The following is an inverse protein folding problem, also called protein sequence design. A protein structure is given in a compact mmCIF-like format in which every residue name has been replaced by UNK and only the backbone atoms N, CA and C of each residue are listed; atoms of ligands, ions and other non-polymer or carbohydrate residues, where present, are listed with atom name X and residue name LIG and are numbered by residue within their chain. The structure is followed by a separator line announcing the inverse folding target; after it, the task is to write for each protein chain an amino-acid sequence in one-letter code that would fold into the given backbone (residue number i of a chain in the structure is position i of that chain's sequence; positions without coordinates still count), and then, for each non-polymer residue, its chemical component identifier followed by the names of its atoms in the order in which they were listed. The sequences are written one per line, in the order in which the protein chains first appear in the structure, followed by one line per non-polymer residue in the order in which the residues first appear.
data_IF_549376238595
#
_entry.id   IF_549376238595
#
_cell.length_a   1.000
_cell.length_b   1.000
_cell.length_c   1.000
_cell.angle_alpha   90.00
_cell.angle_beta   90.00
_cell.angle_gamma   90.00
#
_symmetry.space_group_name_H-M   'P 1'
#
loop_
_entity.id
_entity.type
_entity.pdbx_description
1 polymer ?
#
# COMPACT_ATOMS: atom_id res chain seq x y z
N UNK A 1 18.35 7.19 -5.67
CA UNK A 1 18.22 6.00 -6.29
C UNK A 1 17.90 4.51 -5.28
N UNK A 2 16.95 3.98 -4.96
CA UNK A 2 16.91 3.39 -3.82
C UNK A 2 17.91 2.16 -3.69
N UNK A 3 18.85 2.31 -2.27
CA UNK A 3 19.86 0.76 -2.28
C UNK A 3 18.91 -0.71 -1.75
N UNK A 4 19.19 -1.24 -2.61
CA UNK A 4 19.06 -2.79 -2.67
C UNK A 4 19.51 -3.63 -1.66
N UNK A 5 20.31 -3.03 -0.99
CA UNK A 5 21.66 -3.50 -0.02
C UNK A 5 20.39 -3.74 2.01
N UNK A 6 20.72 -4.58 2.48
CA UNK A 6 20.04 -5.24 3.46
C UNK A 6 20.85 -3.63 4.39
N UNK A 7 20.50 -3.35 5.32
CA UNK A 7 21.50 -2.95 7.01
C UNK A 7 21.70 -3.89 7.20
N UNK A 8 23.38 -3.17 8.13
CA UNK A 8 24.33 -3.91 8.58
C UNK A 8 24.29 -3.40 9.55
N UNK A 9 24.57 -4.18 10.74
CA UNK A 9 24.91 -3.80 12.31
C UNK A 9 26.20 -2.74 12.07
N UNK A 10 26.58 -1.62 12.82
CA UNK A 10 27.16 -0.58 12.86
C UNK A 10 27.42 0.46 11.68
N UNK A 11 25.89 0.11 10.69
CA UNK A 11 26.18 1.13 9.33
C UNK A 11 27.06 0.18 8.35
N UNK A 12 26.48 0.73 7.10
CA UNK A 12 27.46 0.43 5.98
C UNK A 12 28.78 1.38 6.13
N UNK A 13 30.00 1.09 5.35
CA UNK A 13 31.24 2.06 5.22
C UNK A 13 30.50 3.69 5.41
N UNK A 14 31.37 4.50 6.16
CA UNK A 14 30.98 5.64 5.86
C UNK A 14 29.40 6.14 6.40
N UNK A 15 28.23 4.84 6.71
CA UNK A 15 27.02 5.75 6.52
C UNK A 15 26.84 6.38 8.38
N UNK A 16 28.06 5.82 9.16
CA UNK A 16 28.17 7.21 10.11
C UNK A 16 28.44 8.23 10.19
N UNK A 17 29.33 8.39 9.14
CA UNK A 17 29.98 10.10 8.90
C UNK A 17 28.52 11.04 8.68
N UNK A 18 27.76 10.04 7.50
CA UNK A 18 26.63 10.36 6.43
C UNK A 18 25.79 10.69 7.42
N UNK A 19 25.61 10.00 8.39
CA UNK A 19 24.41 10.02 9.26
C UNK A 19 24.67 11.61 10.02
N UNK A 20 25.72 11.70 10.66
CA UNK A 20 26.19 12.82 11.35
C UNK A 20 26.18 13.85 10.35
N UNK A 21 26.61 13.90 8.94
CA UNK A 21 26.35 15.52 7.94
C UNK A 21 24.94 15.58 7.88
N UNK A 22 24.10 14.52 8.05
CA UNK A 22 22.84 14.61 7.46
C UNK A 22 22.09 15.34 8.57
N UNK A 23 22.03 14.88 9.93
CA UNK A 23 21.55 15.07 11.07
C UNK A 23 22.11 16.87 11.76
N UNK A 24 23.55 17.16 10.73
CA UNK A 24 24.00 18.50 10.92
C UNK A 24 22.57 19.76 9.83
N UNK A 25 22.70 19.10 8.60
CA UNK A 25 21.77 20.20 7.40
C UNK A 25 20.44 19.94 8.37
N UNK A 26 19.83 18.56 8.39
CA UNK A 26 18.37 18.62 9.19
C UNK A 26 18.31 19.88 10.42
N UNK A 27 19.31 20.38 11.40
CA UNK A 27 18.97 21.12 12.37
C UNK A 27 19.23 22.67 11.48
N UNK A 28 20.22 22.45 10.68
CA UNK A 28 20.51 23.90 9.92
C UNK A 28 18.84 24.13 9.21
N UNK A 29 18.07 23.50 8.89
CA UNK A 29 16.72 23.22 8.15
C UNK A 29 15.30 23.67 9.26
N UNK A 30 16.09 23.65 10.89
CA UNK A 30 14.99 24.06 12.11
C UNK A 30 14.58 22.25 12.60
N UNK A 31 15.18 20.98 11.52
CA UNK A 31 14.18 20.33 11.85
C UNK A 31 14.38 19.58 13.46
N UNK A 32 13.75 19.04 14.26
CA UNK A 32 13.97 18.45 16.01
C UNK A 32 14.02 17.31 16.02
N UNK A 33 13.25 16.73 15.44
CA UNK A 33 13.08 14.97 15.14
C UNK A 33 13.00 14.66 13.54
N UNK A 34 13.45 13.23 14.11
CA UNK A 34 13.30 12.16 12.78
C UNK A 34 12.48 11.36 13.31
N UNK A 35 10.85 10.72 12.52
CA UNK A 35 9.78 10.32 12.59
C UNK A 35 10.53 8.74 12.02
N UNK A 36 10.56 7.83 12.43
CA UNK A 36 10.90 6.40 12.02
C UNK A 36 9.60 5.30 11.92
N UNK A 37 9.80 5.25 10.59
CA UNK A 37 8.09 4.87 10.55
C UNK A 37 8.16 3.11 10.15
N UNK A 38 7.54 2.79 10.25
CA UNK A 38 6.92 1.05 9.32
C UNK A 38 5.29 0.90 10.07
N UNK A 39 4.91 0.10 8.43
CA UNK A 39 3.50 -0.49 8.31
C UNK A 39 3.51 -1.70 9.76
N UNK A 40 2.91 -1.85 10.14
CA UNK A 40 2.51 -3.14 11.14
C UNK A 40 1.47 -4.42 10.16
N UNK A 41 1.46 -5.38 10.65
CA UNK A 41 0.74 -6.33 10.01
C UNK A 41 -1.05 -6.13 9.81
N UNK A 42 -1.52 -4.96 11.01
CA UNK A 42 -3.45 -4.79 10.86
C UNK A 42 -3.13 -3.56 9.65
N UNK A 43 -1.84 -2.96 9.08
CA UNK A 43 -2.24 -1.65 8.19
C UNK A 43 -1.55 -0.47 8.72
N UNK A 44 -1.53 -0.53 10.23
CA UNK A 44 -1.72 0.88 10.77
C UNK A 44 -0.08 1.28 10.33
N UNK A 45 0.19 3.28 9.99
CA UNK A 45 1.62 3.28 10.03
C UNK A 45 2.22 3.69 11.74
N UNK A 46 3.02 3.06 12.08
CA UNK A 46 3.17 2.99 13.83
C UNK A 46 4.96 3.96 13.77
N UNK A 47 4.94 4.52 14.59
CA UNK A 47 6.30 5.10 14.39
C UNK A 47 6.97 5.38 15.96
N UNK A 48 8.17 5.51 15.72
CA UNK A 48 8.86 5.66 17.22
C UNK A 48 10.30 7.21 16.51
N UNK A 49 10.30 8.33 17.54
CA UNK A 49 11.24 9.33 17.30
C UNK A 49 12.30 9.29 17.48
N UNK A 50 12.97 9.84 17.03
CA UNK A 50 14.54 10.36 17.31
C UNK A 50 14.89 11.86 17.84
N UNK A 51 15.32 12.14 18.74
CA UNK A 51 15.75 14.00 17.81
C UNK A 51 17.19 13.69 17.08
N UNK A 52 16.78 14.67 16.30
CA UNK A 52 17.74 14.47 15.15
C UNK A 52 19.23 14.60 15.22
N UNK A 53 20.14 15.04 16.89
CA UNK A 53 21.26 14.59 17.44
C UNK A 53 21.14 13.10 17.91
N UNK A 54 20.63 12.29 17.36
CA UNK A 54 20.24 10.84 17.62
C UNK A 54 20.32 9.94 16.58
N UNK A 55 20.22 10.77 15.89
CA UNK A 55 20.38 10.08 14.12
C UNK A 55 21.26 9.00 13.69
N UNK A 56 22.71 9.37 14.39
CA UNK A 56 23.77 8.92 13.73
C UNK A 56 23.97 7.94 14.42
N UNK A 57 23.41 6.97 15.51
CA UNK A 57 23.11 6.46 16.81
C UNK A 57 21.85 5.59 16.45
N UNK A 58 21.11 5.68 15.60
CA UNK A 58 20.01 5.30 15.22
C UNK A 58 20.62 4.80 14.28
N UNK A 59 21.37 4.99 13.27
CA UNK A 59 21.36 4.11 12.12
C UNK A 59 22.74 3.48 11.91
N UNK A 60 23.26 3.38 13.55
CA UNK A 60 24.58 2.79 13.80
C UNK A 60 23.96 1.30 14.72
N UNK A 61 23.05 1.44 15.32
CA UNK A 61 22.38 0.53 16.41
C UNK A 61 21.33 0.59 16.21
N UNK A 62 20.20 0.94 15.66
CA UNK A 62 19.00 1.51 15.24
C UNK A 62 18.22 1.60 16.76
N UNK A 63 16.87 1.85 17.00
CA UNK A 63 15.70 2.28 17.95
C UNK A 63 15.19 1.13 18.26
N UNK A 64 14.99 0.02 19.59
CA UNK A 64 14.80 -0.98 20.23
C UNK A 64 13.04 -0.79 19.38
N UNK A 65 13.05 -1.86 19.33
CA UNK A 65 11.11 -1.87 19.44
C UNK A 65 10.93 -3.51 19.52
N UNK A 66 9.14 -3.87 20.58
CA UNK A 66 9.10 -5.00 20.67
C UNK A 66 8.68 -5.80 19.51
N UNK A 67 9.31 -6.89 18.72
CA UNK A 67 8.78 -7.86 18.19
C UNK A 67 6.96 -8.48 17.80
N UNK A 68 6.32 -7.75 18.95
CA UNK A 68 4.74 -8.16 19.40
C UNK A 68 4.07 -6.80 18.33
N UNK A 69 4.74 -5.87 17.73
CA UNK A 69 3.78 -5.05 17.20
C UNK A 69 3.31 -5.91 15.69
N UNK A 70 3.98 -6.66 15.47
CA UNK A 70 3.53 -7.93 14.41
C UNK A 70 2.39 -8.39 14.57
N UNK A 71 1.57 -8.22 15.85
CA UNK A 71 0.45 -8.86 16.04
C UNK A 71 -0.75 -8.20 16.93
N UNK A 72 -0.67 -7.05 16.28
CA UNK A 72 -1.90 -5.85 17.19
C UNK A 72 -2.84 -5.60 16.00
N UNK A 73 -3.64 -5.37 16.92
CA UNK A 73 -5.20 -5.18 15.73
C UNK A 73 -4.90 -3.56 15.76
N UNK A 74 -6.44 -3.17 15.21
CA UNK A 74 -6.61 -1.81 14.53
C UNK A 74 -6.74 -0.78 15.31
N UNK A 75 -7.26 -1.67 17.08
CA UNK A 75 -7.84 -1.38 18.07
C UNK A 75 -6.63 -1.17 19.40
N UNK A 76 -5.00 -1.39 18.71
CA UNK A 76 -4.46 -1.75 19.70
C UNK A 76 -4.62 -2.71 20.79
N UNK A 77 -5.45 -3.74 20.85
CA UNK A 77 -5.18 -5.00 21.40
C UNK A 77 -4.49 -5.90 20.48
N UNK A 78 -4.20 -6.76 21.14
CA UNK A 78 -2.79 -8.22 20.76
C UNK A 78 -3.19 -9.52 20.52
N UNK A 79 -2.87 -10.11 19.70
CA UNK A 79 -3.57 -11.58 19.53
C UNK A 79 -1.99 -12.42 19.63
N UNK A 80 -2.32 -13.43 19.91
CA UNK A 80 -1.31 -14.31 19.68
C UNK A 80 -1.28 -15.29 18.17
N UNK A 81 0.33 -15.31 17.63
CA UNK A 81 0.60 -16.24 16.00
C UNK A 81 1.17 -17.68 17.02
N UNK A 82 1.17 -18.33 16.35
CA UNK A 82 2.05 -19.46 16.58
C UNK A 82 3.30 -19.95 16.40
N UNK A 83 4.03 -18.92 15.73
CA UNK A 83 5.67 -18.51 14.97
C UNK A 83 6.24 -17.19 15.73
N UNK A 84 5.08 -16.54 16.37
CA UNK A 84 5.99 -15.37 17.09
C UNK A 84 5.96 -15.44 17.80
N UNK A 85 7.31 -15.05 19.00
CA UNK A 85 7.45 -14.85 20.03
C UNK A 85 6.50 -14.21 20.71
N UNK A 86 6.58 -14.54 22.55
CA UNK A 86 6.03 -13.53 23.15
C UNK A 86 6.60 -12.02 23.47
N UNK A 87 6.99 -11.47 24.45
CA UNK A 87 7.13 -10.38 24.51
C UNK A 87 8.90 -10.04 24.67
N UNK A 88 9.26 -11.06 24.88
CA UNK A 88 10.37 -11.68 25.16
C UNK A 88 11.71 -11.01 23.57
N UNK A 89 12.70 -10.28 23.76
CA UNK A 89 13.43 -9.67 22.86
C UNK A 89 13.13 -8.54 22.42
N UNK A 90 14.14 -7.93 21.84
CA UNK A 90 13.83 -6.29 21.08
C UNK A 90 14.80 -6.82 19.51
N UNK A 91 13.84 -5.69 18.97
CA UNK A 91 14.06 -5.51 17.51
C UNK A 91 14.73 -4.08 17.92
N UNK A 92 15.63 -3.95 16.20
CA UNK A 92 16.19 -2.71 15.89
C UNK A 92 15.71 -2.06 14.87
N UNK A 93 14.97 -1.07 14.73
CA UNK A 93 14.57 0.11 14.05
C UNK A 93 15.98 0.77 13.47
N UNK A 94 16.21 0.54 11.97
CA UNK A 94 17.29 1.18 11.30
C UNK A 94 16.51 1.77 10.51
N UNK A 95 16.99 3.15 10.28
CA UNK A 95 16.96 4.19 9.21
C UNK A 95 17.25 4.12 8.18
N UNK A 96 16.66 4.22 7.61
CA UNK A 96 16.93 4.35 6.06
C UNK A 96 17.52 5.48 5.26
N UNK A 97 18.81 5.97 5.46
CA UNK A 97 19.36 7.48 5.29
C UNK A 97 19.34 7.92 3.87
N UNK A 98 19.20 7.05 3.09
CA UNK A 98 18.63 7.75 1.30
C UNK A 98 17.55 8.18 1.36
N UNK A 99 16.49 7.38 2.67
CA UNK A 99 14.82 8.34 2.22
C UNK A 99 14.57 9.08 3.14
N UNK A 100 15.23 9.63 3.77
CA UNK A 100 15.64 10.88 4.71
C UNK A 100 15.11 11.86 4.54
N UNK A 101 13.53 12.42 4.52
CA UNK A 101 12.86 13.61 4.01
C UNK A 101 12.18 14.56 5.29
N UNK A 102 12.57 16.05 5.14
CA UNK A 102 12.15 16.80 6.03
C UNK A 102 10.60 17.29 5.48
N UNK A 103 9.84 17.10 6.09
CA UNK A 103 8.40 17.46 6.35
C UNK A 103 7.74 18.32 5.90
N UNK A 104 7.66 18.67 4.71
CA UNK A 104 6.74 20.26 4.91
C UNK A 104 5.67 20.26 5.71
N UNK A 105 4.80 19.03 5.30
CA UNK A 105 3.25 18.66 5.78
C UNK A 105 3.14 19.53 7.41
N UNK A 106 4.31 19.01 8.15
CA UNK A 106 4.90 18.90 9.42
C UNK A 106 6.45 19.48 9.59
N UNK A 107 6.38 20.79 9.98
CA UNK A 107 7.72 21.24 9.87
C UNK A 107 8.26 21.15 11.46
N UNK A 108 9.15 21.15 11.59
CA UNK A 108 10.42 20.97 12.54
C UNK A 108 10.82 19.23 12.87
N UNK A 109 9.86 18.42 11.26
CA UNK A 109 10.33 17.17 11.92
C UNK A 109 10.64 16.54 10.10
N UNK A 110 11.22 15.35 10.15
CA UNK A 110 11.87 14.59 9.01
C UNK A 110 11.40 13.33 9.29
N UNK A 111 11.24 12.72 8.16
CA UNK A 111 10.92 10.92 7.94
C UNK A 111 11.53 10.15 7.87
N UNK A 112 11.69 9.22 8.17
CA UNK A 112 12.67 7.98 7.35
C UNK A 112 11.44 6.87 7.34
N UNK A 113 11.63 5.89 6.23
CA UNK A 113 11.28 4.61 6.38
C UNK A 113 12.40 3.52 7.36
N UNK A 114 12.23 2.63 8.17
CA UNK A 114 12.95 2.15 8.78
C UNK A 114 13.03 0.10 8.46
N UNK A 115 14.12 -0.24 8.21
CA UNK A 115 14.15 -1.89 8.23
C UNK A 115 14.19 -2.03 9.55
N UNK A 116 13.95 -3.63 9.97
CA UNK A 116 13.99 -4.33 11.41
C UNK A 116 15.05 -5.50 11.70
N UNK A 117 15.96 -5.20 12.33
CA UNK A 117 16.97 -6.13 12.50
C UNK A 117 16.63 -6.82 14.33
N UNK A 118 17.56 -8.11 14.40
CA UNK A 118 17.37 -9.00 15.66
C UNK A 118 18.44 -7.85 16.15
N UNK A 119 19.14 -8.03 17.52
CA UNK A 119 19.95 -7.03 18.00
C UNK A 119 21.49 -8.40 17.93
N UNK A 120 21.27 -9.40 17.84
CA UNK A 120 22.40 -10.05 17.42
C UNK A 120 22.67 -9.51 15.62
N UNK A 121 22.06 -8.07 15.26
CA UNK A 121 22.64 -7.94 14.09
C UNK A 121 22.21 -8.26 12.77
N UNK A 122 21.47 -9.46 12.74
CA UNK A 122 20.97 -10.54 11.71
C UNK A 122 19.12 -9.61 11.15
N UNK A 123 19.13 -9.49 10.18
CA UNK A 123 17.76 -9.54 9.57
C UNK A 123 16.34 -9.94 9.83
N UNK A 124 15.85 -9.05 10.61
CA UNK A 124 14.48 -9.64 11.09
C UNK A 124 13.40 -10.29 9.96
N UNK A 125 13.36 -11.75 10.08
CA UNK A 125 12.14 -12.59 9.14
C UNK A 125 11.15 -11.77 9.13
N UNK A 126 10.43 -10.84 9.44
CA UNK A 126 9.13 -10.27 9.59
C UNK A 126 9.30 -8.73 8.90
N UNK A 127 9.94 -8.10 8.37
CA UNK A 127 10.46 -6.90 7.80
C UNK A 127 9.84 -6.95 6.88
N UNK A 128 8.56 -6.51 6.42
CA UNK A 128 7.65 -6.28 5.33
C UNK A 128 8.53 -5.64 4.35
N UNK A 129 9.50 -4.77 4.81
CA UNK A 129 9.75 -3.60 3.39
C UNK A 129 11.35 -4.13 3.28
N UNK A 130 12.16 -4.91 4.09
CA UNK A 130 13.31 -6.11 3.67
C UNK A 130 12.52 -7.02 3.04
N UNK A 131 11.61 -7.55 3.07
CA UNK A 131 11.40 -8.86 2.23
C UNK A 131 10.87 -8.56 1.04
N UNK A 132 10.01 -6.45 0.40
CA UNK A 132 9.91 -6.37 -0.50
C UNK A 132 11.60 -6.28 -1.16
N UNK A 133 12.47 -5.59 -0.48
CA UNK A 133 13.57 -5.07 -1.38
C UNK A 133 14.29 -6.21 -1.61
N UNK A 134 14.57 -7.32 -0.85
CA UNK A 134 14.91 -8.74 -1.16
C UNK A 134 14.22 -9.14 -2.81
N UNK A 135 12.77 -9.34 -2.91
CA UNK A 135 12.29 -10.10 -4.20
C UNK A 135 12.85 -9.06 -5.40
N UNK A 136 12.60 -7.47 -4.74
CA UNK A 136 12.76 -7.29 -6.44
C UNK A 136 14.13 -6.70 -6.89
N UNK A 137 15.31 -6.95 -5.65
CA UNK A 137 16.53 -7.24 -6.11
C UNK A 137 16.79 -8.59 -6.65
N UNK A 138 16.45 -9.42 -6.45
CA UNK A 138 16.42 -10.69 -7.10
C UNK A 138 15.87 -10.56 -8.24
N UNK A 139 14.32 -10.22 -8.79
CA UNK A 139 14.06 -9.87 -10.03
C UNK A 139 14.97 -8.80 -10.79
N UNK A 140 15.63 -8.03 -10.22
CA UNK A 140 16.85 -7.24 -10.53
C UNK A 140 17.71 -7.83 -11.53
N UNK A 141 18.51 -8.96 -10.42
CA UNK A 141 19.34 -9.81 -10.60
C UNK A 141 19.22 -10.81 -12.08
N UNK A 142 17.77 -11.17 -11.97
CA UNK A 142 17.40 -11.57 -13.21
C UNK A 142 17.11 -10.51 -14.73
N UNK A 143 17.49 -9.37 -14.88
CA UNK A 143 17.40 -8.41 -15.81
C UNK A 143 15.92 -8.01 -15.51
N UNK A 144 15.14 -7.99 -14.75
CA UNK A 144 13.91 -7.42 -14.71
C UNK A 144 13.69 -6.33 -13.61
N UNK A 145 13.32 -4.78 -14.43
CA UNK A 145 12.87 -3.75 -13.61
C UNK A 145 11.72 -3.71 -13.14
N UNK A 146 11.06 -3.63 -12.31
CA UNK A 146 9.96 -3.35 -11.90
C UNK A 146 9.42 -1.81 -11.94
N UNK A 147 8.29 -1.33 -12.11
CA UNK A 147 7.89 0.11 -11.52
C UNK A 147 6.16 0.07 -11.26
N UNK A 148 5.93 0.46 -9.91
CA UNK A 148 4.90 0.77 -9.15
C UNK A 148 4.57 2.08 -8.92
N UNK A 149 3.41 2.25 -8.51
CA UNK A 149 2.32 3.07 -7.68
C UNK A 149 1.43 2.83 -7.12
N UNK A 150 0.99 3.73 -6.41
CA UNK A 150 -0.18 3.51 -5.60
C UNK A 150 -1.04 4.85 -5.89
N UNK A 151 -2.40 4.82 -6.09
CA UNK A 151 -3.71 5.48 -5.98
C UNK A 151 -4.01 5.84 -4.92
N UNK A 152 -3.92 6.99 -4.45
CA UNK A 152 -4.38 7.28 -2.84
C UNK A 152 -5.29 8.11 -2.46
N UNK A 153 -6.62 7.07 -2.35
CA UNK A 153 -8.24 7.55 -2.23
C UNK A 153 -8.18 8.31 -0.88
N UNK A 154 -8.79 9.36 -0.31
CA UNK A 154 -9.16 9.70 1.42
C UNK A 154 -10.30 10.29 1.35
N UNK A 155 -10.87 9.97 2.64
CA UNK A 155 -12.50 11.45 2.98
C UNK A 155 -11.67 12.19 3.65
N UNK A 156 -12.11 13.12 3.14
CA UNK A 156 -12.07 14.71 4.60
C UNK A 156 -13.05 15.18 5.18
N UNK A 157 -13.21 14.91 6.12
CA UNK A 157 -14.50 15.16 7.62
C UNK A 157 -13.80 16.39 8.38
N UNK A 158 -14.85 17.21 8.59
CA UNK A 158 -14.52 18.40 9.58
C UNK A 158 -13.85 17.87 10.74
N UNK A 159 -13.01 19.17 11.25
CA UNK A 159 -12.30 18.43 12.27
C UNK A 159 -13.30 19.06 13.62
N UNK A 160 -13.88 19.70 13.76
CA UNK A 160 -14.93 20.27 14.44
C UNK A 160 -15.81 19.35 15.22
N UNK A 161 -15.34 18.05 13.94
CA UNK A 161 -16.92 17.09 14.43
C UNK A 161 -16.75 16.52 15.19
N UNK A 162 -17.46 15.82 16.44
CA UNK A 162 -16.67 15.05 17.94
C UNK A 162 -16.51 13.49 16.58
N UNK A 163 -15.24 12.95 17.50
CA UNK A 163 -14.74 11.90 17.39
C UNK A 163 -15.71 10.38 17.99
N UNK A 164 -16.09 9.59 17.42
CA UNK A 164 -15.41 9.28 16.54
C UNK A 164 -16.65 9.48 14.29
N UNK A 165 -17.28 10.51 15.07
CA UNK A 165 -18.29 10.95 14.38
C UNK A 165 -17.56 11.68 12.54
N UNK A 166 -18.57 11.69 11.66
CA UNK A 166 -18.02 11.83 10.24
C UNK A 166 -19.05 13.11 9.64
N UNK A 167 -18.47 13.93 9.16
CA UNK A 167 -19.32 14.92 8.43
C UNK A 167 -17.99 15.12 7.15
N UNK A 168 -18.56 14.94 5.52
CA UNK A 168 -17.85 15.33 5.08
C UNK A 168 -17.32 16.46 4.59
N UNK A 169 -16.20 17.23 4.94
CA UNK A 169 -15.72 18.46 4.28
C UNK A 169 -16.41 19.38 3.06
N UNK A 170 -16.53 18.68 2.50
CA UNK A 170 -17.82 18.97 1.13
C UNK A 170 -18.77 17.65 0.69
N UNK A 171 -19.82 19.07 0.02
CA UNK A 171 -20.91 18.14 -0.45
C UNK A 171 -21.47 18.28 -1.86
N UNK A 172 -20.99 19.37 -2.56
CA UNK A 172 -20.52 19.51 -3.82
C UNK A 172 -20.47 17.97 -4.93
N UNK A 173 -20.67 17.94 -6.42
CA UNK A 173 -20.75 16.86 -7.30
C UNK A 173 -19.72 16.44 -7.10
N UNK A 174 -19.90 15.00 -7.58
CA UNK A 174 -18.52 14.01 -7.70
C UNK A 174 -17.18 14.87 -8.95
N UNK A 175 -16.19 14.67 -9.16
CA UNK A 175 -15.53 15.53 -9.73
C UNK A 175 -15.64 16.99 -10.23
N UNK A 176 -16.37 17.62 -9.44
CA UNK A 176 -16.74 18.82 -9.10
C UNK A 176 -16.06 20.07 -8.78
N UNK A 177 -15.99 21.35 -9.91
CA UNK A 177 -15.14 22.69 -9.07
C UNK A 177 -15.68 22.89 -7.86
N UNK A 178 -17.19 22.39 -7.37
CA UNK A 178 -17.22 23.25 -5.79
C UNK A 178 -16.55 22.58 -5.13
N UNK A 179 -16.22 21.43 -5.14
CA UNK A 179 -15.62 20.33 -4.13
C UNK A 179 -13.91 21.03 -3.88
N UNK A 180 -13.28 20.92 -5.44
CA UNK A 180 -11.90 21.66 -5.47
C UNK A 180 -12.06 23.46 -5.11
N UNK A 181 -12.94 24.00 -5.06
CA UNK A 181 -12.68 25.67 -4.72
C UNK A 181 -12.96 25.40 -3.14
N UNK A 182 -14.02 24.71 -2.86
CA UNK A 182 -14.33 24.46 -1.28
C UNK A 182 -12.60 24.21 -0.26
N UNK A 183 -12.24 23.17 -1.31
CA UNK A 183 -10.99 22.84 -0.18
C UNK A 183 -9.68 23.16 -1.07
N UNK A 184 -9.67 24.59 -1.41
CA UNK A 184 -8.83 24.65 -2.58
C UNK A 184 -7.68 24.83 -2.16
N UNK A 185 -7.49 25.67 -0.71
CA UNK A 185 -6.13 25.93 0.02
C UNK A 185 -5.70 24.68 0.49
N UNK A 186 -6.75 23.73 1.51
CA UNK A 186 -5.95 22.25 1.44
C UNK A 186 -5.37 21.64 0.34
N UNK A 187 -5.47 21.75 -1.00
CA UNK A 187 -5.41 21.08 -2.45
C UNK A 187 -4.07 21.67 -2.27
N UNK A 188 -4.01 23.36 -2.64
CA UNK A 188 -2.59 23.60 -2.80
C UNK A 188 -1.83 23.72 -2.10
N UNK A 189 -1.94 23.74 -0.60
CA UNK A 189 -0.88 23.27 0.43
C UNK A 189 -0.23 21.55 0.47
N UNK A 190 -0.81 20.67 0.02
CA UNK A 190 -0.82 19.51 -0.32
C UNK A 190 -0.03 19.52 -1.36
N UNK A 191 0.06 20.35 -2.55
CA UNK A 191 1.00 19.53 -3.63
C UNK A 191 1.95 20.35 -3.46
N UNK A 192 2.28 21.93 -2.87
CA UNK A 192 3.40 22.63 -2.15
C UNK A 192 3.76 21.52 -1.35
N UNK A 193 3.33 21.01 -0.47
CA UNK A 193 4.41 19.79 1.10
C UNK A 193 4.59 19.07 0.31
N UNK A 194 4.19 18.00 -0.14
CA UNK A 194 4.57 16.68 -1.33
C UNK A 194 5.52 17.05 -2.14
N UNK A 195 5.32 18.53 -3.39
CA UNK A 195 6.61 18.57 -4.00
C UNK A 195 7.59 18.97 -3.27
N UNK A 196 7.79 19.92 -1.97
CA UNK A 196 8.89 20.05 -1.05
C UNK A 196 9.67 18.77 -1.40
N UNK A 197 8.89 17.91 -0.17
CA UNK A 197 8.85 16.56 0.27
C UNK A 197 9.50 15.30 -1.26
N UNK A 198 9.46 15.74 -2.35
CA UNK A 198 10.49 15.06 -3.67
C UNK A 198 9.10 13.90 -3.81
N UNK A 199 7.50 14.23 -4.18
CA UNK A 199 6.60 13.95 -4.56
C UNK A 199 6.09 14.20 -5.66
N UNK A 200 6.01 13.39 -6.81
CA UNK A 200 5.79 13.93 -8.38
C UNK A 200 4.28 13.47 -8.02
N UNK A 201 3.65 14.53 -8.30
CA UNK A 201 2.12 14.26 -8.25
C UNK A 201 1.70 14.44 -9.88
N UNK A 202 1.18 13.64 -9.85
CA UNK A 202 0.51 13.60 -11.38
C UNK A 202 -0.76 14.14 -11.38
N UNK A 203 -1.59 13.84 -10.24
CA UNK A 203 -3.32 14.32 -10.08
C UNK A 203 -3.43 14.32 -8.71
N UNK A 204 -4.99 15.59 -8.36
CA UNK A 204 -5.40 15.34 -7.18
C UNK A 204 -6.64 16.12 -7.57
N UNK A 205 -7.71 15.22 -7.25
CA UNK A 205 -8.85 15.35 -7.82
C UNK A 205 -10.29 14.89 -6.94
N UNK A 206 -11.28 15.74 -6.26
CA UNK A 206 -12.56 15.13 -5.69
C UNK A 206 -12.57 13.85 -6.48
N UNK A 207 -13.06 12.86 -6.01
CA UNK A 207 -13.83 11.59 -6.21
C UNK A 207 -15.33 11.34 -5.89
N UNK A 208 -15.93 10.50 -5.63
CA UNK A 208 -17.08 10.07 -6.37
C UNK A 208 -17.89 10.51 -4.55
N UNK A 209 -17.55 9.96 -3.55
CA UNK A 209 -18.31 10.00 -2.35
C UNK A 209 -18.02 11.45 -1.45
N UNK A 210 -18.99 11.74 -0.96
CA UNK A 210 -18.71 13.74 -0.36
C UNK A 210 -17.60 13.56 0.32
N UNK A 211 -17.27 14.61 0.34
CA UNK A 211 -15.62 14.44 0.70
C UNK A 211 -14.71 13.67 0.88
N UNK A 212 -14.59 12.96 -0.61
CA UNK A 212 -13.51 11.78 -1.13
C UNK A 212 -12.64 12.54 -2.16
N UNK A 213 -11.36 12.66 -1.91
CA UNK A 213 -10.04 13.17 -2.63
C UNK A 213 -9.52 11.92 -3.03
N UNK A 214 -8.81 11.96 -4.68
CA UNK A 214 -7.61 11.29 -4.98
C UNK A 214 -6.67 11.72 -5.02
N UNK A 215 -5.10 11.38 -4.59
CA UNK A 215 -4.17 11.74 -4.93
C UNK A 215 -3.22 10.95 -5.67
N UNK A 216 -2.53 10.56 -7.19
CA UNK A 216 -2.10 10.04 -8.20
C UNK A 216 -0.55 10.02 -8.12
N UNK A 217 0.28 9.72 -8.08
CA UNK A 217 1.75 9.79 -7.75
C UNK A 217 2.44 8.46 -8.79
N UNK A 218 3.59 9.87 -9.07
CA UNK A 218 4.96 8.95 -10.12
C UNK A 218 5.08 7.46 -9.89
N UNK A 219 5.48 6.49 -10.80
CA UNK A 219 5.89 5.50 -10.56
C UNK A 219 7.09 5.33 -10.46
N UNK A 220 7.64 4.86 -8.99
CA UNK A 220 8.91 3.92 -8.80
C UNK A 220 9.37 2.73 -9.01
N UNK A 221 10.55 2.44 -8.33
CA UNK A 221 10.57 1.13 -8.06
C UNK A 221 9.66 0.54 -6.58
N UNK A 222 9.28 -0.63 -6.61
CA UNK A 222 8.53 -1.11 -5.57
C UNK A 222 8.65 -1.01 -4.18
N UNK A 223 9.82 -0.77 -3.83
CA UNK A 223 9.93 -0.40 -2.14
C UNK A 223 10.32 1.47 -2.38
N UNK A 224 10.35 2.02 -3.18
CA UNK A 224 10.36 3.35 -3.61
C UNK A 224 8.65 3.73 -3.35
N UNK A 225 7.87 2.75 -4.10
CA UNK A 225 6.14 3.30 -3.89
C UNK A 225 5.74 3.19 -2.86
N UNK A 226 6.11 1.72 -2.20
CA UNK A 226 5.51 1.82 -0.88
C UNK A 226 5.87 2.49 -0.08
N UNK A 227 7.11 2.97 0.26
CA UNK A 227 7.81 4.23 1.21
C UNK A 227 7.14 5.27 0.60
N UNK A 228 6.51 5.41 -0.73
CA UNK A 228 5.67 7.15 -1.16
C UNK A 228 4.60 6.62 -0.67
N UNK A 229 3.83 5.52 -0.91
CA UNK A 229 2.28 5.89 -0.33
C UNK A 229 2.64 5.79 1.48
N UNK A 230 3.54 5.75 2.08
CA UNK A 230 3.86 6.17 3.63
C UNK A 230 3.40 7.61 3.90
N UNK A 231 4.43 8.40 3.16
CA UNK A 231 5.23 9.46 2.99
C UNK A 231 3.98 10.42 2.54
N UNK A 232 3.35 9.88 1.65
CA UNK A 232 2.24 11.02 1.50
C UNK A 232 0.49 10.75 2.06
N UNK A 233 0.59 9.68 2.64
CA UNK A 233 -0.57 9.67 3.97
C UNK A 233 -0.30 10.68 4.95
N UNK A 234 0.96 10.72 5.43
CA UNK A 234 1.45 11.04 6.86
C UNK A 234 1.23 12.94 6.35
N UNK A 235 1.64 13.43 4.90
CA UNK A 235 1.92 14.63 4.66
C UNK A 235 0.50 15.08 4.47
N UNK A 236 -0.41 14.56 4.12
CA UNK A 236 -1.83 14.72 3.72
C UNK A 236 -2.55 14.92 5.15
N UNK A 237 -2.26 13.88 5.92
CA UNK A 237 -2.73 13.58 7.19
C UNK A 237 -2.50 15.09 7.88
N UNK A 238 -1.13 15.67 7.95
CA UNK A 238 -0.60 16.65 9.08
C UNK A 238 -0.91 18.27 8.36
N UNK A 239 -1.32 18.34 6.80
CA UNK A 239 -1.32 19.58 5.83
C UNK A 239 -3.22 19.63 6.63
N UNK A 240 -3.90 18.51 6.41
CA UNK A 240 -5.30 18.49 6.61
C UNK A 240 -5.44 19.03 8.31
N UNK A 241 -4.87 18.33 9.22
CA UNK A 241 -5.26 18.84 10.28
C UNK A 241 -4.96 20.65 10.58
N UNK A 242 -3.91 21.37 9.71
CA UNK A 242 -3.81 22.43 9.46
C UNK A 242 -5.12 23.71 9.36
N UNK A 243 -5.80 22.82 8.15
CA UNK A 243 -6.95 23.58 7.35
C UNK A 243 -7.87 22.86 9.04
N UNK A 244 -8.07 22.43 9.47
CA UNK A 244 -9.41 22.26 10.63
C UNK A 244 -9.95 20.85 10.18
N UNK A 245 -9.28 19.95 9.25
CA UNK A 245 -10.26 18.77 8.41
C UNK A 245 -9.64 17.75 9.30
N UNK A 246 -10.21 16.34 9.28
CA UNK A 246 -9.54 15.02 9.83
C UNK A 246 -9.90 14.63 8.29
N UNK A 247 -8.49 13.45 8.25
CA UNK A 247 -8.27 12.66 6.98
C UNK A 247 -8.75 11.15 7.36
N UNK A 248 -9.07 10.12 6.24
CA UNK A 248 -9.64 9.19 6.65
C UNK A 248 -8.79 8.18 5.49
N UNK A 249 -8.10 7.64 5.64
CA UNK A 249 -7.82 6.64 4.21
C UNK A 249 -8.68 5.36 4.74
N UNK A 250 -9.64 4.83 5.96
CA UNK A 250 -10.92 3.43 5.69
C UNK A 250 -11.03 3.76 4.27
N UNK A 251 -11.28 1.87 4.14
CA UNK A 251 -11.57 1.30 3.01
C UNK A 251 -12.98 1.77 2.93
N UNK A 252 -13.70 2.02 3.97
CA UNK A 252 -15.18 2.37 4.18
C UNK A 252 -15.15 3.44 5.29
N UNK A 253 -15.61 4.49 4.64
CA UNK A 253 -16.12 5.68 6.27
C UNK A 253 -17.70 5.86 6.62
N UNK A 254 -18.53 5.40 5.73
CA UNK A 254 -19.94 5.53 5.71
C UNK A 254 -20.16 3.60 5.14
N UNK A 255 -20.88 3.28 5.79
CA UNK A 255 -21.27 1.78 5.87
C UNK A 255 -22.31 1.65 4.26
N UNK A 256 -22.52 2.44 3.80
CA UNK A 256 -23.37 2.71 2.27
C UNK A 256 -22.16 3.75 1.79
N UNK A 257 -22.08 3.54 0.82
CA UNK A 257 -21.41 4.50 -0.59
C UNK A 257 -20.25 3.70 -1.20
N UNK A 258 -19.26 4.68 -2.18
CA UNK A 258 -18.22 4.30 -2.73
C UNK A 258 -17.29 4.48 -1.48
N UNK A 259 -16.22 3.56 -1.57
CA UNK A 259 -14.86 3.83 -0.53
C UNK A 259 -13.72 3.70 -1.16
N UNK A 260 -12.76 4.05 -0.63
CA UNK A 260 -11.30 4.51 -0.81
C UNK A 260 -10.69 3.20 -1.35
N UNK A 261 -10.04 3.15 -2.53
CA UNK A 261 -9.53 2.61 -2.79
C UNK A 261 -7.94 2.82 -2.48
N UNK A 262 -6.99 1.66 -2.59
CA UNK A 262 -5.75 2.23 -3.25
C UNK A 262 -5.28 1.59 -4.37
N UNK A 263 -5.03 1.51 -5.59
CA UNK A 263 -5.13 0.93 -6.99
C UNK A 263 -3.74 0.64 -7.00
N UNK A 264 -3.24 -0.62 -7.05
CA UNK A 264 -1.92 -0.64 -7.57
C UNK A 264 -1.68 -0.66 -8.97
N UNK A 265 -1.14 0.08 -9.43
CA UNK A 265 -0.38 -0.09 -11.14
C UNK A 265 0.88 -0.45 -10.72
N UNK A 266 1.30 -1.38 -11.51
CA UNK A 266 2.65 -1.83 -11.97
C UNK A 266 2.94 -2.77 -13.19
N UNK A 267 4.19 -2.41 -13.71
CA UNK A 267 4.44 -2.65 -14.53
C UNK A 267 6.08 -3.49 -14.91
N UNK A 268 6.49 -4.33 -15.31
CA UNK A 268 8.12 -4.99 -15.79
C UNK A 268 8.30 -5.06 -16.92
N UNK A 269 9.71 -4.18 -16.58
CA UNK A 269 10.72 -4.03 -18.00
C UNK A 269 11.70 -5.17 -17.67
N UNK A 270 12.09 -4.79 -18.94
CA UNK A 270 13.35 -5.72 -19.88
C UNK A 270 14.23 -4.87 -20.72
N UNK A 271 15.26 -4.42 -20.53
CA UNK A 271 16.35 -3.83 -21.11
C UNK A 271 15.62 -2.64 -21.53
N UNK A 272 15.06 -2.03 -20.70
CA UNK A 272 14.35 -0.64 -20.85
C UNK A 272 12.83 -0.80 -21.70
N UNK A 273 12.75 -2.04 -22.15
CA UNK A 273 11.26 -2.02 -22.80
C UNK A 273 10.41 -2.91 -22.19
N UNK A 274 8.94 -1.97 -22.24
CA UNK A 274 7.94 -2.44 -21.05
C UNK A 274 7.30 -3.68 -21.60
N UNK A 275 7.38 -4.76 -20.60
CA UNK A 275 6.87 -5.80 -21.33
C UNK A 275 5.42 -6.08 -20.96
N UNK A 276 4.40 -4.90 -20.78
CA UNK A 276 2.94 -4.78 -21.47
C UNK A 276 2.62 -4.19 -22.39
N UNK A 277 3.45 -3.61 -23.07
CA UNK A 277 3.28 -2.95 -24.11
C UNK A 277 4.36 -3.34 -25.58
N UNK A 278 5.29 -4.02 -25.59
CA UNK A 278 6.24 -3.86 -26.69
C UNK A 278 6.33 -5.29 -27.30
N UNK A 279 5.38 -6.22 -27.26
CA UNK A 279 5.47 -7.29 -27.63
C UNK A 279 4.43 -7.44 -28.62
N UNK A 280 4.05 -8.96 -29.20
CA UNK A 280 2.99 -8.81 -30.18
C UNK A 280 1.65 -9.26 -30.16
N UNK A 281 1.56 -9.71 -28.80
CA UNK A 281 0.42 -10.27 -28.06
C UNK A 281 -0.86 -9.23 -28.03
N UNK A 282 -1.86 -9.51 -26.99
CA UNK A 282 -2.76 -8.83 -26.93
C UNK A 282 -2.68 -7.26 -26.54
N UNK A 283 -3.22 -6.35 -26.83
CA UNK A 283 -2.91 -5.18 -26.38
C UNK A 283 -0.94 -4.69 -26.18
N UNK A 284 -0.16 -5.16 -27.34
CA UNK A 284 1.00 -4.96 -27.44
C UNK A 284 1.66 -5.61 -26.07
N UNK A 285 1.15 -6.61 -25.62
CA UNK A 285 2.07 -7.61 -24.06
C UNK A 285 2.78 -8.78 -25.21
N UNK A 286 4.38 -8.66 -24.37
CA UNK A 286 4.79 -9.84 -24.98
C UNK A 286 4.41 -11.01 -23.57
N UNK A 287 4.83 -12.47 -24.26
CA UNK A 287 4.51 -13.50 -23.38
C UNK A 287 4.86 -13.54 -22.26
N UNK A 288 6.18 -13.02 -21.79
CA UNK A 288 6.57 -12.34 -20.43
C UNK A 288 5.71 -11.47 -19.91
N UNK A 289 5.00 -10.97 -20.55
CA UNK A 289 4.27 -9.48 -19.79
C UNK A 289 2.97 -10.22 -19.43
N UNK A 290 2.67 -10.96 -20.18
CA UNK A 290 1.49 -11.51 -20.13
C UNK A 290 1.05 -12.46 -19.40
N UNK A 291 2.34 -13.43 -19.24
CA UNK A 291 2.51 -14.65 -17.95
C UNK A 291 2.70 -13.46 -16.77
N UNK A 292 3.27 -13.03 -16.35
CA UNK A 292 3.46 -11.78 -14.98
C UNK A 292 1.73 -11.11 -14.94
N UNK A 293 1.02 -10.88 -15.39
CA UNK A 293 -0.29 -10.32 -15.39
C UNK A 293 -0.87 -11.47 -15.27
N UNK A 294 -0.80 -12.82 -15.89
CA UNK A 294 -2.01 -14.15 -15.49
C UNK A 294 -1.45 -14.38 -14.20
N UNK A 295 -0.62 -14.26 -13.88
CA UNK A 295 0.15 -15.15 -12.36
C UNK A 295 -0.73 -13.97 -11.45
N UNK A 296 -0.50 -12.65 -11.40
CA UNK A 296 -1.32 -11.97 -10.67
C UNK A 296 -2.26 -11.83 -10.44
N UNK A 297 -3.63 -12.31 -11.75
CA UNK A 297 -5.18 -12.42 -12.01
C UNK A 297 -5.19 -13.75 -11.02
N UNK A 298 -4.47 -15.18 -11.18
CA UNK A 298 -4.52 -16.64 -10.39
C UNK A 298 -4.35 -16.29 -9.35
N UNK A 299 -3.57 -15.14 -8.49
CA UNK A 299 -3.09 -14.57 -7.06
C UNK A 299 -4.31 -14.15 -6.33
N UNK A 300 -5.40 -13.53 -6.82
CA UNK A 300 -5.86 -12.45 -6.58
C UNK A 300 -7.16 -12.63 -5.64
N UNK A 301 -7.56 -14.01 -5.63
CA UNK A 301 -8.34 -14.41 -4.41
C UNK A 301 -7.57 -14.54 -3.08
N UNK A 302 -6.28 -15.44 -2.64
CA UNK A 302 -5.42 -15.84 -2.02
C UNK A 302 -4.70 -14.36 -1.85
N UNK A 303 -4.22 -13.15 -2.18
CA UNK A 303 -3.81 -11.69 -2.39
C UNK A 303 -4.97 -11.29 -0.99
N UNK A 304 -6.26 -11.09 -1.05
CA UNK A 304 -7.23 -10.80 -0.79
C UNK A 304 -7.07 -10.28 1.47
N UNK A 305 -6.35 -11.29 1.23
CA UNK A 305 -5.95 -10.94 2.97
C UNK A 305 -4.80 -10.03 3.11
N UNK A 306 -3.95 -9.57 2.38
CA UNK A 306 -3.07 -8.44 2.18
C UNK A 306 -3.59 -7.01 1.59
N UNK A 307 -4.35 -7.40 0.25
CA UNK A 307 -4.84 -6.20 -0.34
C UNK A 307 -5.72 -5.80 -0.02
N UNK A 308 -6.58 -6.43 1.10
CA UNK A 308 -7.91 -5.80 1.79
C UNK A 308 -8.48 -6.43 2.91
N UNK A 309 -7.49 -5.67 3.92
CA UNK A 309 -7.20 -6.42 4.83
C UNK A 309 -8.06 -6.32 6.57
N UNK A 310 -8.85 -5.09 6.40
CA UNK A 310 -9.86 -4.99 7.47
C UNK A 310 -11.52 -5.21 6.83
N UNK A 311 -12.09 -5.93 7.60
CA UNK A 311 -13.52 -5.85 7.96
C UNK A 311 -14.00 -4.66 7.18
N UNK A 312 -13.74 -3.51 7.07
CA UNK A 312 -14.21 -2.14 5.94
C UNK A 312 -13.87 -2.33 4.97
N UNK A 313 -12.56 -3.23 4.54
CA UNK A 313 -12.53 -3.20 2.81
C UNK A 313 -13.64 -4.22 2.59
N UNK A 314 -14.20 -4.84 2.95
CA UNK A 314 -15.53 -5.67 2.30
C UNK A 314 -16.71 -5.06 2.55
N UNK A 315 -16.68 -3.83 3.18
CA UNK A 315 -17.84 -2.44 2.96
C UNK A 315 -17.63 -2.55 1.56
N UNK A 316 -16.67 -1.88 1.10
CA UNK A 316 -15.97 -1.17 0.04
C UNK A 316 -16.05 -2.32 -1.13
N UNK A 317 -16.00 -3.47 -0.83
CA UNK A 317 -15.75 -4.55 -2.12
C UNK A 317 -17.22 -5.02 -2.55
N UNK A 318 -18.31 -4.31 -3.44
CA UNK A 318 -19.27 -4.17 -3.29
C UNK A 318 -19.84 -4.36 -5.14
N UNK A 319 -20.45 -5.10 -5.80
CA UNK A 319 -20.46 -4.95 -7.20
C UNK A 319 -20.98 -3.58 -7.57
N UNK A 320 -20.31 -3.61 -8.42
CA UNK A 320 -20.62 -1.71 -9.36
C UNK A 320 -20.28 -0.86 -8.16
N UNK A 321 -18.97 -0.94 -7.74
CA UNK A 321 -18.62 0.14 -6.63
C UNK A 321 -17.17 0.50 -7.53
N UNK A 322 -16.63 0.52 -8.56
CA UNK A 322 -15.28 0.42 -8.85
C UNK A 322 -14.26 -0.45 -8.20
N UNK A 323 -14.90 -1.49 -7.68
CA UNK A 323 -13.67 -1.75 -6.61
C UNK A 323 -13.12 -2.68 -7.43
N UNK A 324 -13.46 -3.88 -8.23
CA UNK A 324 -12.76 -4.21 -9.17
C UNK A 324 -13.13 -6.56 -8.44
N UNK A 325 -14.49 -6.67 -8.09
CA UNK A 325 -14.81 -7.45 -7.23
C UNK A 325 -14.89 -9.13 -7.57
N UNK A 326 -14.52 -9.07 -9.16
CA UNK A 326 -14.45 -10.41 -9.81
C UNK A 326 -13.41 -10.38 -10.04
N UNK A 327 -12.35 -11.69 -9.71
CA UNK A 327 -11.78 -12.40 -10.11
C UNK A 327 -11.78 -12.42 -11.76
N UNK A 328 -10.95 -11.20 -12.47
CA UNK A 328 -11.63 -11.34 -13.73
C UNK A 328 -10.49 -9.86 -14.11
N UNK A 329 -9.83 -9.82 -15.75
CA UNK A 329 -9.47 -8.87 -16.21
C UNK A 329 -10.24 -8.46 -17.40
N UNK A 330 -9.99 -7.27 -18.05
CA UNK A 330 -9.92 -6.44 -18.57
C UNK A 330 -9.64 -5.52 -19.38
N UNK A 331 -9.38 -5.17 -20.59
CA UNK A 331 -8.50 -3.49 -21.64
C UNK A 331 -9.47 -2.15 -20.97
N UNK A 332 -8.71 -1.31 -20.37
CA UNK A 332 -9.51 -0.41 -19.57
C UNK A 332 -10.98 -0.87 -18.83
N UNK A 333 -11.32 -2.06 -18.87
CA UNK A 333 -12.49 -2.47 -17.55
C UNK A 333 -11.83 -1.81 -16.15
N UNK A 334 -13.00 -0.95 -15.53
CA UNK A 334 -12.74 -0.48 -14.09
C UNK A 334 -13.59 -1.19 -13.48
N UNK A 335 -14.53 -2.46 -13.87
CA UNK A 335 -15.02 -3.23 -12.62
C UNK A 335 -14.49 -4.42 -12.67
N UNK A 336 -13.25 -4.90 -13.51
CA UNK A 336 -12.41 -6.22 -13.28
C UNK A 336 -11.14 -5.83 -12.11
N UNK A 337 -11.23 -6.81 -11.41
CA UNK A 337 -9.82 -6.75 -10.34
C UNK A 337 -8.56 -6.40 -11.12
N UNK A 338 -8.09 -7.18 -12.08
CA UNK A 338 -6.83 -6.75 -13.21
C UNK A 338 -7.21 -5.65 -13.97
N UNK A 339 -7.35 -4.56 -14.22
CA UNK A 339 -7.36 -4.20 -15.28
C UNK A 339 -5.90 -3.63 -16.16
N UNK A 340 -6.00 -3.69 -17.57
CA UNK A 340 -5.07 -3.71 -18.58
C UNK A 340 -4.96 -2.23 -19.10
N UNK A 341 -4.20 -1.52 -18.48
CA UNK A 341 -3.77 0.31 -18.68
C UNK A 341 -2.91 0.34 -20.10
N UNK A 342 -3.25 0.78 -21.33
CA UNK A 342 -2.34 1.05 -22.12
C UNK A 342 -1.87 2.29 -22.47
N UNK A 343 -2.30 3.15 -21.73
CA UNK A 343 -2.56 4.67 -21.88
C UNK A 343 -2.78 5.49 -23.31
N UNK A 344 -2.48 6.64 -23.47
CA UNK A 344 -2.20 7.41 -24.74
C UNK A 344 -1.62 6.70 -25.51
N UNK A 345 -2.20 6.94 -27.19
CA UNK A 345 -1.48 6.60 -28.21
C UNK A 345 -0.09 7.56 -27.93
N UNK A 346 0.97 6.92 -28.38
CA UNK A 346 2.03 7.40 -28.49
C UNK A 346 3.27 7.60 -27.09
N UNK A 347 2.18 7.68 -26.09
CA UNK A 347 2.84 7.19 -24.69
C UNK A 347 2.66 5.61 -24.10
N UNK A 348 2.23 4.78 -25.43
CA UNK A 348 1.95 3.54 -24.61
C UNK A 348 2.83 2.46 -24.06
N UNK A 349 4.29 3.00 -24.65
CA UNK A 349 5.25 2.02 -24.03
C UNK A 349 5.99 2.67 -22.29
N UNK A 350 5.27 3.77 -22.61
CA UNK A 350 5.49 3.92 -20.93
C UNK A 350 4.56 4.09 -20.15
N UNK A 351 3.34 4.32 -21.03
CA UNK A 351 1.97 4.34 -19.52
C UNK A 351 1.80 2.50 -19.69
N UNK A 352 1.82 1.43 -20.33
CA UNK A 352 1.51 0.66 -20.23
C UNK A 352 1.90 0.13 -18.71
N UNK A 353 0.45 -0.76 -18.20
CA UNK A 353 0.79 -1.50 -16.68
C UNK A 353 -0.15 -2.16 -16.59
N UNK A 354 -0.59 -3.07 -15.46
CA UNK A 354 -1.74 -3.73 -14.97
C UNK A 354 -1.61 -2.92 -13.21
N UNK A 355 -3.01 -2.77 -13.63
CA UNK A 355 -4.10 -2.14 -12.55
C UNK A 355 -4.84 -3.29 -11.63
N UNK A 356 -4.13 -3.58 -10.44
CA UNK A 356 -4.97 -4.63 -9.41
C UNK A 356 -5.66 -3.31 -8.81
N UNK A 357 -6.98 -3.39 -8.91
CA UNK A 357 -8.31 -2.71 -8.53
C UNK A 357 -8.75 -3.23 -6.98
N UNK A 358 -8.81 -4.79 -6.64
CA UNK A 358 -9.41 -4.87 -5.50
C UNK A 358 -8.27 -4.98 -4.38
N UNK A 359 -7.95 -2.94 -3.97
CA UNK A 359 -6.91 -2.65 -3.27
C UNK A 359 -7.14 -1.74 -2.57
N UNK A 360 -6.97 -1.83 -1.05
CA UNK A 360 -7.39 -0.28 0.10
C UNK A 360 -6.01 -0.06 0.52
N UNK A 361 -6.57 0.92 1.08
CA UNK A 361 -5.16 1.77 1.92
C UNK A 361 -5.04 1.17 3.15
N UNK A 362 -5.64 0.54 3.79
CA UNK A 362 -5.46 -0.80 4.96
C UNK A 362 -4.82 -1.95 5.02
N UNK A 363 -4.46 -1.82 3.73
CA UNK A 363 -3.02 -2.73 3.36
C UNK A 363 -1.87 -2.20 3.73
N UNK A 364 -1.17 -3.16 4.52
CA UNK A 364 0.18 -2.78 4.22
C UNK A 364 0.98 -2.28 3.06
N UNK A 365 1.75 -1.55 2.55
CA UNK A 365 1.96 -1.32 1.06
C UNK A 365 2.78 -2.13 0.70
N UNK A 366 4.06 -2.48 1.60
CA UNK A 366 4.74 -3.52 1.28
C UNK A 366 4.71 -5.13 0.97
N UNK A 367 3.69 -5.28 2.36
CA UNK A 367 3.30 -7.15 1.85
C UNK A 367 2.31 -6.91 0.50
N UNK A 368 1.83 -5.72 0.29
CA UNK A 368 0.74 -5.59 -0.78
C UNK A 368 1.73 -5.89 -2.35
N UNK A 369 2.34 -5.07 -2.23
CA UNK A 369 3.57 -4.51 -3.35
C UNK A 369 4.58 -6.12 -3.40
N UNK A 370 4.61 -6.70 -2.57
CA UNK A 370 5.68 -8.13 -2.35
C UNK A 370 4.78 -8.83 -2.92
N UNK A 371 3.46 -9.59 -2.97
CA UNK A 371 2.29 -10.03 -3.08
C UNK A 371 2.15 -10.13 -4.40
N UNK A 372 1.89 -8.48 -5.13
CA UNK A 372 1.35 -8.64 -6.41
C UNK A 372 2.92 -8.80 -7.19
N UNK A 373 4.14 -8.55 -6.53
CA UNK A 373 5.21 -8.63 -7.55
C UNK A 373 5.59 -10.34 -7.51
N UNK A 374 5.40 -11.16 -6.13
CA UNK A 374 5.69 -12.68 -6.09
C UNK A 374 4.61 -13.46 -7.14
N UNK A 375 3.31 -12.83 -7.14
CA UNK A 375 2.08 -13.30 -8.06
C UNK A 375 2.75 -13.21 -9.69
N UNK A 376 3.18 -12.16 -9.88
CA UNK A 376 3.84 -11.85 -11.55
C UNK A 376 4.83 -12.72 -11.77
N UNK A 377 5.89 -12.86 -10.63
CA UNK A 377 6.92 -13.73 -11.17
C UNK A 377 6.69 -15.22 -10.89
N UNK A 378 5.95 -15.51 -9.97
CA UNK A 378 4.97 -17.05 -10.65
C UNK A 378 4.63 -17.26 -11.63
N UNK A 379 3.67 -16.23 -11.48
CA UNK A 379 3.03 -16.75 -13.42
C UNK A 379 4.22 -16.60 -14.80
N UNK A 380 5.14 -15.84 -14.51
CA UNK A 380 6.02 -15.87 -15.42
C UNK A 380 6.73 -17.42 -15.32
N UNK A 381 7.21 -17.67 -14.33
CA UNK A 381 7.71 -18.92 -14.07
C UNK A 381 7.26 -20.07 -14.36
N UNK A 382 5.71 -20.28 -14.25
CA UNK A 382 4.88 -20.95 -14.65
C UNK A 382 4.71 -21.22 -16.41
N UNK A 383 4.73 -20.16 -16.94
CA UNK A 383 4.23 -19.56 -18.33
C UNK A 383 2.51 -19.78 -18.57
N UNK A 384 2.37 -19.00 -17.29
CA UNK A 384 0.88 -18.94 -17.51
C UNK A 384 0.12 -18.24 -18.85
N UNK A 385 -0.76 -18.24 -18.93
CA UNK A 385 -1.69 -17.50 -19.71
C UNK A 385 -2.71 -16.59 -19.04
N UNK A 386 -3.62 -15.66 -19.76
CA UNK A 386 -4.14 -14.64 -19.63
C UNK A 386 -5.63 -15.91 -20.14
N UNK A 387 -6.50 -15.83 -19.22
CA UNK A 387 -7.98 -16.10 -20.00
C UNK A 387 -8.96 -14.89 -21.14
N UNK A 388 -10.13 -15.49 -21.34
CA UNK A 388 -10.54 -14.95 -22.42
C UNK A 388 -11.36 -13.52 -21.60
N UNK A 389 -11.22 -12.31 -22.62
CA UNK A 389 -11.05 -10.94 -21.69
C UNK A 389 -12.54 -10.84 -21.36
N UNK A 390 -12.51 -10.05 -20.32
CA UNK A 390 -13.80 -9.60 -19.77
C UNK A 390 -14.18 -8.00 -20.27
N UNK A 391 -15.11 -7.47 -20.94
CA UNK A 391 -16.00 -6.43 -20.99
C UNK A 391 -16.53 -5.64 -20.41
N UNK A 392 -17.46 -4.51 -20.08
CA UNK A 392 -18.61 -4.19 -19.27
C UNK A 392 -18.12 -4.55 -17.74
N UNK A 393 -19.17 -4.62 -17.28
CA UNK A 393 -19.68 -4.93 -15.50
C UNK A 393 -19.74 -6.54 -15.51
N UNK A 394 -18.60 -7.27 -15.16
CA UNK A 394 -19.22 -8.51 -14.96
C UNK A 394 -20.28 -8.85 -13.97
N UNK A 395 -20.96 -7.90 -12.85
CA UNK A 395 -21.88 -8.09 -12.34
C UNK A 395 -23.23 -8.32 -13.24
N UNK A 396 -23.57 -8.09 -14.20
CA UNK A 396 -24.54 -8.11 -15.54
C UNK A 396 -24.27 -9.72 -16.20
N UNK A 397 -23.50 -10.23 -15.55
CA UNK A 397 -23.35 -11.87 -15.98
C UNK A 397 -24.50 -12.68 -15.31
N UNK A 398 -25.15 -13.37 -16.05
CA UNK A 398 -25.91 -14.65 -15.73
C UNK A 398 -25.16 -15.25 -14.93
N UNK A 399 -25.14 -15.96 -14.35
CA UNK A 399 -24.25 -17.04 -13.58
C UNK A 399 -24.01 -17.98 -14.17
N UNK A 400 -24.34 -18.76 -15.20
CA UNK A 400 -23.95 -19.76 -16.39
C UNK A 400 -22.51 -19.01 -17.35
N UNK A 401 -23.16 -17.50 -18.13
CA UNK A 401 -22.47 -16.62 -18.64
C UNK A 401 -20.84 -16.42 -17.61
N UNK A 402 -21.21 -15.96 -16.39
CA UNK A 402 -19.92 -15.89 -15.47
C UNK A 402 -19.26 -17.41 -15.44
N UNK A 403 -19.99 -18.25 -15.01
CA UNK A 403 -19.18 -20.16 -14.67
C UNK A 403 -18.72 -20.02 -16.22
N UNK A 404 -18.87 -20.07 -17.26
CA UNK A 404 -18.24 -20.28 -18.54
C UNK A 404 -16.98 -19.67 -18.43
N UNK A 405 -17.55 -18.41 -18.54
CA UNK A 405 -15.83 -17.50 -18.54
C UNK A 405 -15.32 -17.16 -17.38
N UNK A 406 -15.23 -18.30 -16.88
CA UNK A 406 -14.06 -18.52 -15.49
C UNK A 406 -14.52 -16.87 -14.41
N UNK A 407 -15.18 -16.38 -14.03
CA UNK A 407 -15.52 -15.08 -13.60
C UNK A 407 -15.99 -15.42 -11.90
N UNK A 408 -14.99 -15.32 -11.18
CA UNK A 408 -15.20 -15.58 -9.89
C UNK A 408 -15.68 -14.28 -9.18
N UNK A 409 -16.86 -14.28 -8.00
CA UNK A 409 -16.16 -13.26 -7.34
C UNK A 409 -15.42 -13.41 -5.87
N UNK A 410 -13.94 -12.19 -5.17
CA UNK A 410 -13.09 -12.36 -4.73
C UNK A 410 -14.22 -12.69 -3.45
N UNK A 411 -13.08 -13.27 -2.34
CA UNK A 411 -13.58 -13.02 -1.18
C UNK A 411 -14.36 -11.87 -0.60
N UNK A 412 -15.65 -12.08 0.12
CA UNK A 412 -16.80 -11.19 0.34
C UNK A 412 -16.39 -10.99 1.62
N UNK A 413 -15.59 -11.78 2.32
CA UNK A 413 -15.97 -10.97 3.95
C UNK A 413 -13.56 -11.35 4.22
N UNK A 414 -13.53 -10.72 5.30
CA UNK A 414 -12.04 -11.31 6.21
C UNK A 414 -12.25 -12.64 6.34
N UNK A 415 -12.95 -13.34 6.98
CA UNK A 415 -13.18 -14.98 7.02
C UNK A 415 -12.34 -15.68 5.70
N UNK A 416 -13.35 -15.19 5.01
CA UNK A 416 -12.98 -15.94 2.97
C UNK A 416 -11.59 -15.63 2.62
N UNK A 417 -11.52 -14.46 2.83
CA UNK A 417 -9.70 -14.04 2.56
C UNK A 417 -8.90 -14.95 3.06
N UNK A 418 -8.75 -15.17 4.47
CA UNK A 418 -8.25 -16.11 5.34
C UNK A 418 -8.25 -17.40 4.62
N UNK A 419 -9.15 -17.45 4.38
CA UNK A 419 -8.98 -19.00 3.98
C UNK A 419 -8.68 -19.35 2.77
N UNK A 420 -8.81 -18.73 1.79
CA UNK A 420 -8.13 -18.26 0.48
C UNK A 420 -6.58 -17.87 0.73
N UNK A 421 -5.89 -17.18 1.36
CA UNK A 421 -4.72 -16.99 1.78
C UNK A 421 -4.09 -18.27 2.65
N UNK A 422 -4.50 -18.86 3.62
CA UNK A 422 -4.38 -20.18 3.54
C UNK A 422 -4.18 -21.60 2.52
N UNK A 423 -4.87 -21.59 1.90
CA UNK A 423 -4.93 -22.30 0.93
C UNK A 423 -4.48 -22.19 0.08
N UNK A 424 -3.11 -21.20 -0.25
CA UNK A 424 -2.47 -21.00 -1.47
C UNK A 424 -0.87 -21.24 -0.90
N UNK A 425 0.06 -21.92 -2.11
CA UNK A 425 0.93 -21.81 -1.48
C UNK A 425 2.16 -21.07 -1.75
N UNK A 426 1.61 -19.67 -2.59
CA UNK A 426 2.35 -18.55 -2.92
C UNK A 426 2.55 -17.72 -1.53
N UNK A 427 1.87 -17.12 -0.57
CA UNK A 427 2.24 -16.59 0.20
C UNK A 427 3.70 -16.89 1.33
N UNK A 428 3.42 -18.52 1.72
CA UNK A 428 4.85 -19.11 2.36
C UNK A 428 6.29 -18.27 1.41
N UNK A 429 6.06 -18.80 0.07
CA UNK A 429 7.13 -18.55 -1.00
C UNK A 429 7.24 -16.97 -0.78
N UNK A 430 6.35 -16.13 -0.98
CA UNK A 430 6.66 -14.57 -1.19
C UNK A 430 7.12 -14.15 0.48
N UNK A 431 6.30 -14.42 1.66
CA UNK A 431 6.58 -13.76 2.65
C UNK A 431 7.60 -14.50 3.79
N UNK A 432 7.35 -15.79 3.87
CA UNK A 432 7.75 -16.50 4.70
C UNK A 432 6.86 -16.71 6.00
N UNK A 433 6.91 -17.94 7.06
CA UNK A 433 6.27 -19.12 7.81
C UNK A 433 5.84 -17.70 8.66
N UNK A 434 6.75 -17.01 9.55
CA UNK A 434 6.77 -15.96 10.24
C UNK A 434 5.54 -14.92 10.21
N UNK A 435 5.59 -14.52 8.57
CA UNK A 435 4.66 -13.16 8.20
C UNK A 435 3.23 -13.73 7.64
N UNK A 436 3.32 -14.93 7.13
CA UNK A 436 2.26 -15.54 7.35
C UNK A 436 1.20 -15.73 8.69
N UNK A 437 1.94 -16.41 9.34
CA UNK A 437 1.30 -16.76 10.48
C UNK A 437 0.69 -15.10 11.29
N UNK A 438 1.97 -14.49 11.36
CA UNK A 438 1.16 -13.12 12.04
C UNK A 438 -0.07 -12.40 10.63
N UNK A 439 -0.02 -12.46 9.60
CA UNK A 439 -1.44 -12.32 8.58
C UNK A 439 -2.34 -12.96 9.25
N UNK A 440 -2.31 -14.54 9.36
CA UNK A 440 -3.89 -15.12 9.94
C UNK A 440 -4.03 -15.00 11.38
N UNK A 441 -3.36 -14.74 12.18
CA UNK A 441 -3.67 -14.43 13.38
C UNK A 441 -4.31 -13.20 13.47
N UNK A 442 -3.75 -11.77 13.07
CA UNK A 442 -4.09 -10.45 12.86
C UNK A 442 -5.39 -10.55 12.09
N UNK A 443 -5.95 -11.44 10.72
CA UNK A 443 -7.04 -11.12 10.10
C UNK A 443 -8.13 -11.80 10.86
N UNK A 444 -7.62 -13.22 11.42
CA UNK A 444 -8.84 -13.84 12.70
C UNK A 444 -9.12 -13.27 13.93
N UNK A 445 -8.22 -12.13 14.01
CA UNK A 445 -8.41 -10.89 15.38
C UNK A 445 -9.17 -9.78 14.85
N UNK A 446 -9.20 -9.49 13.68
CA UNK A 446 -9.96 -8.49 13.27
C UNK A 446 -11.51 -9.06 13.14
N UNK A 447 -11.54 -9.89 12.38
CA UNK A 447 -12.79 -10.56 11.99
C UNK A 447 -13.66 -10.57 13.38
N UNK A 448 -12.78 -11.34 14.33
CA UNK A 448 -13.45 -11.86 15.79
C UNK A 448 -14.08 -10.55 16.28
N UNK A 449 -13.30 -9.63 16.36
CA UNK A 449 -13.42 -8.20 16.94
C UNK A 449 -14.46 -7.57 16.13
N UNK A 450 -15.06 -7.74 15.35
CA UNK A 450 -16.41 -7.41 14.65
C UNK A 450 -17.83 -8.13 14.42
N UNK A 451 -17.09 -9.23 14.69
CA UNK A 451 -17.89 -10.39 14.76
C UNK A 451 -19.48 -9.84 15.27
N UNK A 452 -20.74 -9.88 14.52
CA UNK A 452 -22.21 -10.05 15.15
C UNK A 452 -22.10 -7.71 15.03
N UNK A 453 -21.19 -7.40 14.93
CA UNK A 453 -21.26 -5.99 14.35
C UNK A 453 -22.22 -5.86 12.95
N UNK A 454 -23.25 -4.77 12.79
CA UNK A 454 -23.25 -4.50 11.50
C UNK A 454 -22.58 -3.23 10.90
N UNK A 455 -23.21 -3.06 9.58
CA UNK A 455 -22.24 -2.42 8.57
C UNK A 455 -21.58 -1.15 9.16
N UNK A 456 -23.11 -0.24 9.88
CA UNK A 456 -22.28 0.69 10.37
C UNK A 456 -21.63 0.63 11.80
N UNK A 457 -21.53 -0.28 12.79
CA UNK A 457 -20.62 -0.08 13.51
C UNK A 457 -19.02 -0.60 12.93
N UNK A 458 -19.14 -1.56 11.94
CA UNK A 458 -17.74 -1.68 11.73
C UNK A 458 -17.73 -0.75 10.78
N UNK A 459 -17.87 0.03 10.17
CA UNK A 459 -17.04 1.12 9.50
C UNK A 459 -17.04 2.30 10.43
N UNK A 460 -17.64 2.84 11.62
CA UNK A 460 -17.42 3.27 12.33
C UNK A 460 -16.16 2.94 13.51
N UNK A 461 -15.80 1.57 13.21
CA UNK A 461 -14.79 1.01 14.22
C UNK A 461 -13.42 1.31 13.51
N UNK A 462 -13.35 1.45 12.17
CA UNK A 462 -12.18 1.73 11.28
C UNK A 462 -12.20 2.63 10.82
N UNK A 463 -12.96 3.81 10.90
CA UNK A 463 -13.33 5.16 9.93
C UNK A 463 -11.85 6.01 10.32
N UNK A 464 -10.90 5.98 11.38
CA UNK A 464 -9.78 6.91 11.84
C UNK A 464 -8.80 5.95 11.99
N UNK A 465 -9.34 4.67 11.70
CA UNK A 465 -7.53 3.83 11.64
C UNK A 465 -6.63 4.35 11.12
N UNK A 466 -7.03 4.47 9.66
CA UNK A 466 -5.57 4.50 8.65
C UNK A 466 -5.13 5.73 8.03
#
# INVERSE_FOLDING_TARGET
MTTYADPVPGGRAGDGDRAQALAEDLAAKGVHGVVMSWVDTCGVNRVKTVPVARLASAARWGVGMSPVFDLFLADDSIVSGDLQGGPDGDLRLVPDLDHVVPLAGQPGWAWAPVDRMRQDGTMHPGCSRTILRRLVSAAREQGLELRASIEIEFALGRGDVPYPAFEPACVGSSYGMTRLVEQTDFCADALEALAAEGVDVDQIHPEYAAGQYEVSVGALDPVGAADRSVLVRQTLRAVAQRHGLRISFSPSVLAAGVGNGGHLHLSAWRDGANLHSTGEGRYGMTAEGEAFAAGVLDALPALAAVTTPSPASYLRLQPSHWAGVYACWGHETRESALRIVTGMVGNTERAANIEVKCADLSANPYLLLTAAVAAGLDGTARGLTLPDEISGDPAGLDPAQAEKAGVRRLPTSLPEAVEAFAASPLPATAFGDLVVDAVLAVRRGEAARVAGLDAAAVAEAYRWVY
#
